data_IF_249730280637
#
_entry.id   IF_249730280637
#
_cell.length_a   1.000
_cell.length_b   1.000
_cell.length_c   1.000
_cell.angle_alpha   90.00
_cell.angle_beta   90.00
_cell.angle_gamma   90.00
#
_symmetry.space_group_name_H-M   'P 1'
#
loop_
_entity.id
_entity.type
_entity.pdbx_description
1 polymer ?
#
# COMPACT_ATOMS: atom_id res chain seq x y z
N UNK A 1 20.83 19.88 16.48
CA UNK A 1 21.07 18.52 16.16
C UNK A 1 19.94 17.72 15.31
N UNK A 2 20.33 18.48 13.99
CA UNK A 2 19.41 17.20 12.19
C UNK A 2 19.51 15.91 13.07
N UNK A 3 18.46 15.25 13.40
CA UNK A 3 18.17 14.10 13.58
C UNK A 3 18.46 13.18 12.45
N UNK A 4 19.49 12.57 11.98
CA UNK A 4 19.11 11.43 10.95
C UNK A 4 18.00 10.77 10.44
N UNK A 5 17.74 11.01 8.87
CA UNK A 5 16.34 10.88 8.54
C UNK A 5 16.59 9.67 7.69
N UNK A 6 15.30 8.96 7.68
CA UNK A 6 15.83 7.38 6.56
C UNK A 6 16.40 7.60 5.26
N UNK A 7 16.92 6.51 4.66
CA UNK A 7 17.90 6.83 3.66
C UNK A 7 17.28 5.08 2.63
N UNK A 8 17.22 5.54 1.62
CA UNK A 8 16.96 4.16 0.92
C UNK A 8 17.89 3.28 0.59
N UNK A 9 18.91 4.24 0.68
CA UNK A 9 20.55 3.66 -0.19
C UNK A 9 20.76 2.92 1.16
N UNK A 10 21.27 3.55 2.53
CA UNK A 10 21.62 2.97 3.61
C UNK A 10 20.97 1.67 4.07
N UNK A 11 20.15 1.35 3.63
CA UNK A 11 19.41 -0.28 3.82
C UNK A 11 19.37 -0.86 2.82
N UNK A 12 19.35 -0.64 1.57
CA UNK A 12 19.68 -1.32 0.21
C UNK A 12 20.35 -2.41 0.40
N UNK A 13 21.33 -2.99 0.98
CA UNK A 13 21.87 -3.97 1.10
C UNK A 13 21.06 -5.22 2.00
N UNK A 14 20.79 -4.31 3.35
CA UNK A 14 20.39 -5.19 4.48
C UNK A 14 19.15 -5.54 3.84
N UNK A 15 17.89 -4.96 2.96
CA UNK A 15 16.78 -5.54 2.94
C UNK A 15 16.94 -6.56 1.34
N UNK A 16 17.77 -6.41 0.52
CA UNK A 16 18.26 -7.19 -0.34
C UNK A 16 18.24 -8.40 0.25
N UNK A 17 19.38 -8.40 1.41
CA UNK A 17 19.62 -9.68 2.10
C UNK A 17 18.48 -10.48 3.23
N UNK A 18 17.44 -9.40 3.56
CA UNK A 18 16.39 -10.49 4.19
C UNK A 18 15.49 -10.92 3.31
N UNK A 19 15.24 -9.89 2.40
CA UNK A 19 14.39 -10.30 1.15
C UNK A 19 14.60 -11.84 0.79
N UNK A 20 15.87 -12.36 0.13
CA UNK A 20 16.46 -13.36 0.24
C UNK A 20 16.21 -14.38 1.29
N UNK A 21 16.73 -14.03 2.22
CA UNK A 21 16.75 -15.20 3.32
C UNK A 21 15.62 -15.41 3.03
N UNK A 22 14.31 -15.00 3.67
CA UNK A 22 13.02 -14.94 3.83
C UNK A 22 11.58 -15.33 2.72
N UNK A 23 12.50 -15.15 1.38
CA UNK A 23 11.49 -14.88 0.70
C UNK A 23 11.87 -16.16 -0.88
N UNK A 24 13.08 -16.34 -1.14
CA UNK A 24 14.09 -16.65 -2.04
C UNK A 24 14.56 -18.44 -1.75
N UNK A 25 15.04 -17.84 -0.45
CA UNK A 25 15.35 -19.63 0.08
C UNK A 25 14.75 -20.57 0.31
N UNK A 26 15.31 -21.42 0.73
CA UNK A 26 14.69 -22.32 2.01
C UNK A 26 15.32 -22.67 2.97
N UNK A 27 14.74 -21.71 3.93
CA UNK A 27 15.30 -21.98 5.45
C UNK A 27 14.11 -22.21 6.36
N UNK A 28 14.52 -22.67 7.85
CA UNK A 28 13.50 -23.07 8.90
C UNK A 28 12.72 -21.56 8.97
N UNK A 29 11.31 -22.27 9.44
CA UNK A 29 10.71 -21.28 10.18
C UNK A 29 11.14 -19.93 11.07
N UNK A 30 11.59 -21.03 12.09
CA UNK A 30 12.12 -19.82 13.09
C UNK A 30 13.49 -19.23 12.66
N UNK A 31 14.15 -19.51 11.34
CA UNK A 31 14.92 -18.05 10.32
C UNK A 31 14.30 -17.41 9.50
N UNK A 32 13.37 -17.56 9.20
CA UNK A 32 12.06 -16.61 8.27
C UNK A 32 11.58 -15.67 9.46
N UNK A 33 11.26 -16.08 10.47
CA UNK A 33 10.88 -15.51 11.88
C UNK A 33 11.93 -14.39 12.17
N UNK A 34 12.90 -14.72 12.54
CA UNK A 34 13.71 -13.39 12.58
C UNK A 34 14.30 -12.89 11.61
N UNK A 35 14.45 -13.16 10.28
CA UNK A 35 14.10 -12.30 9.06
C UNK A 35 13.18 -11.37 8.76
N UNK A 36 11.95 -11.79 9.37
CA UNK A 36 10.87 -10.90 9.23
C UNK A 36 10.95 -9.85 10.51
N UNK A 37 10.93 -10.40 11.42
CA UNK A 37 11.36 -9.21 12.44
C UNK A 37 12.07 -7.99 12.21
N UNK A 38 13.27 -8.46 11.65
CA UNK A 38 14.08 -7.54 11.35
C UNK A 38 13.75 -7.24 9.89
N UNK A 39 12.84 -7.04 8.65
CA UNK A 39 12.27 -6.70 7.78
C UNK A 39 11.86 -5.38 8.57
N UNK A 40 10.64 -6.32 9.14
CA UNK A 40 9.31 -5.19 9.82
C UNK A 40 10.74 -4.01 10.54
N UNK A 41 11.53 -4.08 11.31
CA UNK A 41 12.30 -3.18 11.96
C UNK A 41 12.72 -1.99 10.86
N UNK A 42 12.98 -2.34 10.27
CA UNK A 42 13.38 -1.37 8.88
C UNK A 42 12.05 -0.62 8.23
N UNK A 43 11.29 -1.60 8.06
CA UNK A 43 9.67 -0.86 7.54
C UNK A 43 9.19 0.14 8.53
N UNK A 44 9.52 0.02 9.96
CA UNK A 44 9.07 1.04 11.14
C UNK A 44 10.02 2.11 11.16
N UNK A 45 11.59 1.55 10.80
CA UNK A 45 12.64 2.86 10.71
C UNK A 45 11.62 3.73 9.10
N UNK A 46 11.42 3.33 7.89
CA UNK A 46 10.89 4.15 7.25
C UNK A 46 9.55 5.09 7.42
N UNK A 47 8.71 4.16 8.18
CA UNK A 47 7.84 4.86 8.18
C UNK A 47 7.52 5.82 9.48
N UNK A 48 8.50 5.86 10.69
CA UNK A 48 9.37 6.93 11.43
C UNK A 48 9.85 7.65 11.14
N UNK A 49 10.89 8.08 9.76
CA UNK A 49 11.77 8.42 9.08
C UNK A 49 13.16 8.47 10.13
N UNK A 50 13.45 7.49 10.85
CA UNK A 50 14.52 6.88 11.88
C UNK A 50 15.84 6.31 11.09
N UNK A 51 17.16 7.49 10.93
CA UNK A 51 17.60 6.83 10.66
C UNK A 51 18.63 5.94 11.13
N UNK A 52 19.61 5.28 10.24
CA UNK A 52 20.76 4.38 11.10
C UNK A 52 21.56 4.60 12.51
N UNK A 53 21.96 5.69 12.33
CA UNK A 53 23.07 6.27 13.61
C UNK A 53 22.16 6.21 15.07
N UNK A 54 20.06 5.97 15.12
CA UNK A 54 19.46 5.89 16.07
C UNK A 54 19.28 4.23 16.28
N UNK A 55 19.26 3.75 17.28
CA UNK A 55 19.02 2.56 18.05
C UNK A 55 17.81 2.61 18.01
N UNK A 56 16.75 1.70 17.37
CA UNK A 56 15.78 1.20 17.30
C UNK A 56 15.29 -0.42 17.24
N UNK A 57 14.43 -0.93 18.74
CA UNK A 57 14.21 -2.46 18.36
C UNK A 57 12.85 -2.39 18.33
N UNK A 58 11.57 -3.36 17.92
CA UNK A 58 10.55 -3.20 17.77
C UNK A 58 9.74 -3.33 18.56
N UNK A 59 10.25 -4.21 20.01
CA UNK A 59 9.10 -3.86 21.28
C UNK A 59 9.81 -2.20 22.17
N UNK A 60 9.85 -1.20 21.36
CA UNK A 60 10.06 0.26 21.34
C UNK A 60 8.67 1.05 21.03
N UNK A 61 8.16 0.11 20.04
CA UNK A 61 7.14 1.02 19.45
C UNK A 61 5.55 0.46 20.35
N UNK A 62 5.71 1.55 21.03
CA UNK A 62 4.58 1.53 22.38
C UNK A 62 4.53 3.35 22.73
N UNK A 63 3.40 3.32 23.38
CA UNK A 63 3.13 4.69 23.41
C UNK A 63 3.59 5.26 24.87
N UNK A 64 4.05 4.32 25.57
CA UNK A 64 5.44 5.07 26.72
C UNK A 64 6.67 4.60 26.28
N UNK A 65 7.52 4.52 25.02
CA UNK A 65 8.33 4.43 24.93
C UNK A 65 9.97 5.34 25.56
N UNK A 66 10.69 4.65 25.72
CA UNK A 66 11.70 5.55 26.75
C UNK A 66 12.87 5.75 25.73
N UNK A 67 12.48 5.02 24.80
CA UNK A 67 13.34 6.14 23.53
C UNK A 67 12.55 7.10 22.81
N UNK A 68 13.27 7.96 23.23
CA UNK A 68 13.25 9.73 22.39
C UNK A 68 12.88 9.86 21.33
N UNK A 69 13.45 9.02 19.96
CA UNK A 69 13.59 9.06 19.24
C UNK A 69 12.23 8.34 18.38
N UNK A 70 11.99 7.21 18.93
CA UNK A 70 10.29 6.62 18.53
C UNK A 70 9.56 7.67 19.21
N UNK A 71 9.66 8.19 20.21
CA UNK A 71 8.56 9.15 20.98
C UNK A 71 8.01 10.07 20.20
N UNK A 72 9.64 10.71 19.39
CA UNK A 72 8.96 12.07 18.90
C UNK A 72 8.63 11.66 17.63
N UNK A 73 9.11 10.66 16.67
CA UNK A 73 8.31 9.93 15.61
C UNK A 73 6.89 9.54 15.67
N UNK A 74 6.68 8.74 17.18
CA UNK A 74 5.11 8.03 16.94
C UNK A 74 4.38 9.62 17.00
N UNK A 75 4.71 10.89 18.05
CA UNK A 75 4.22 12.14 17.88
C UNK A 75 3.67 12.72 16.34
N UNK A 76 4.83 12.61 15.60
CA UNK A 76 5.50 13.10 13.84
C UNK A 76 3.98 12.16 13.17
N UNK A 77 3.69 10.83 13.53
CA UNK A 77 2.88 9.98 12.54
C UNK A 77 1.73 10.35 12.88
N UNK A 78 1.17 11.09 14.18
CA UNK A 78 -0.06 11.34 14.89
C UNK A 78 -0.50 10.53 15.72
N UNK A 79 -1.62 10.74 16.21
CA UNK A 79 -1.67 9.64 16.93
C UNK A 79 -3.07 7.99 17.27
N UNK A 80 -3.46 8.48 15.57
CA UNK A 80 -4.47 7.51 15.37
C UNK A 80 -3.63 6.06 14.40
N UNK A 81 -2.45 6.98 13.47
CA UNK A 81 -1.40 5.89 12.67
C UNK A 81 -0.66 5.34 13.80
N UNK A 82 -0.07 6.19 14.94
CA UNK A 82 1.07 5.70 16.04
C UNK A 82 0.22 4.47 16.57
N UNK A 83 -1.40 4.44 16.62
CA UNK A 83 -1.83 3.07 17.28
C UNK A 83 -2.25 1.99 16.47
N UNK A 84 -1.87 2.60 15.11
CA UNK A 84 -1.84 1.65 14.26
C UNK A 84 -0.79 0.34 14.00
N UNK A 85 0.14 1.54 13.95
CA UNK A 85 1.36 0.93 13.97
C UNK A 85 2.07 0.00 15.15
N UNK A 86 1.38 0.15 16.44
CA UNK A 86 1.53 -0.67 17.88
C UNK A 86 0.75 -1.85 16.98
N UNK A 87 -0.18 -1.65 17.17
CA UNK A 87 -1.13 -3.14 16.97
C UNK A 87 -0.49 -3.79 15.71
N UNK A 88 0.31 -3.74 14.64
CA UNK A 88 0.61 -3.84 13.79
C UNK A 88 1.87 -5.03 13.81
N UNK A 89 2.75 -4.30 14.79
CA UNK A 89 4.09 -4.68 15.88
C UNK A 89 3.57 -5.75 16.94
N UNK A 90 2.76 -5.07 17.38
CA UNK A 90 1.95 -6.29 18.29
C UNK A 90 2.07 -8.06 17.58
N UNK A 91 1.53 -7.63 16.71
CA UNK A 91 1.33 -9.55 15.56
C UNK A 91 2.64 -9.62 15.50
N UNK A 92 4.16 -9.10 15.43
CA UNK A 92 5.00 -9.63 14.69
C UNK A 92 6.02 -9.85 15.96
N UNK A 93 5.79 -8.86 16.90
CA UNK A 93 7.33 -8.38 17.83
C UNK A 93 7.42 -9.95 18.27
N UNK A 94 5.92 -11.02 19.68
CA UNK A 94 5.71 -11.92 20.03
C UNK A 94 6.72 -13.09 19.14
N UNK A 95 5.90 -13.58 17.90
CA UNK A 95 6.68 -14.29 17.72
C UNK A 95 8.17 -14.22 16.64
N UNK A 96 8.44 -12.94 16.13
CA UNK A 96 10.02 -12.62 15.76
C UNK A 96 11.00 -13.03 16.88
N UNK A 97 10.11 -12.59 18.61
CA UNK A 97 11.44 -12.63 19.38
C UNK A 97 11.62 -13.90 19.66
N UNK A 98 10.45 -14.66 20.04
CA UNK A 98 10.89 -16.11 20.34
C UNK A 98 11.11 -16.97 19.15
N UNK A 99 11.03 -16.53 17.95
CA UNK A 99 12.16 -17.14 17.10
C UNK A 99 13.72 -16.74 16.98
N UNK A 100 14.09 -15.62 17.93
CA UNK A 100 15.45 -15.43 18.08
C UNK A 100 16.17 -15.81 19.72
N UNK A 101 14.92 -16.59 20.49
CA UNK A 101 15.54 -17.20 21.75
C UNK A 101 15.55 -18.54 21.80
N UNK A 102 16.56 -18.91 22.28
CA UNK A 102 17.36 -20.44 22.88
C UNK A 102 16.32 -21.12 23.69
N UNK A 103 15.62 -20.63 24.55
CA UNK A 103 14.10 -21.16 24.88
C UNK A 103 12.95 -21.54 24.28
N UNK A 104 13.12 -21.47 23.21
CA UNK A 104 12.03 -21.83 21.96
C UNK A 104 12.87 -23.48 21.80
N UNK A 105 12.58 -24.58 21.71
CA UNK A 105 12.84 -25.71 21.36
C UNK A 105 11.55 -26.06 20.71
N UNK A 106 10.90 -25.95 20.10
CA UNK A 106 9.59 -26.38 18.97
C UNK A 106 9.56 -26.03 17.31
N UNK A 107 9.78 -26.58 16.60
CA UNK A 107 9.43 -26.16 15.32
C UNK A 107 7.86 -25.22 15.42
N UNK A 108 8.42 -23.63 14.38
CA UNK A 108 7.49 -23.00 13.94
C UNK A 108 6.56 -23.17 13.00
N UNK A 109 5.19 -23.12 12.94
CA UNK A 109 4.45 -23.69 12.20
C UNK A 109 4.65 -23.05 10.76
N UNK A 110 4.06 -22.88 9.38
CA UNK A 110 3.98 -22.00 8.42
C UNK A 110 3.07 -21.02 8.36
N UNK A 111 1.85 -21.52 9.49
CA UNK A 111 0.81 -20.46 9.59
C UNK A 111 1.11 -19.11 10.66
N UNK A 112 2.06 -19.43 11.87
CA UNK A 112 3.17 -18.60 12.61
C UNK A 112 3.59 -17.61 11.72
N UNK A 113 4.32 -18.26 10.81
CA UNK A 113 4.66 -17.43 9.29
C UNK A 113 4.10 -16.33 8.79
N UNK A 114 2.90 -17.58 8.17
CA UNK A 114 2.37 -16.76 6.85
C UNK A 114 1.53 -15.20 8.02
N UNK A 115 0.86 -15.46 9.09
CA UNK A 115 0.32 -14.04 10.10
C UNK A 115 1.37 -13.29 9.96
N UNK A 116 2.91 -13.80 10.56
CA UNK A 116 3.98 -12.41 10.86
C UNK A 116 4.00 -11.72 8.72
N UNK A 117 4.04 -12.81 7.98
CA UNK A 117 4.21 -11.95 6.82
C UNK A 117 2.69 -10.81 6.32
N UNK A 118 1.82 -11.49 6.30
CA UNK A 118 0.61 -10.41 6.60
C UNK A 118 1.08 -9.33 7.42
N UNK A 119 1.48 -9.06 8.49
CA UNK A 119 1.27 -7.90 9.62
C UNK A 119 2.32 -7.32 8.48
N UNK A 120 3.14 -7.87 8.06
CA UNK A 120 4.41 -6.66 7.28
C UNK A 120 3.64 -6.22 5.85
N UNK A 121 2.89 -7.05 5.51
CA UNK A 121 1.93 -6.19 4.61
C UNK A 121 0.95 -5.44 5.00
N UNK A 122 0.88 -4.99 6.34
CA UNK A 122 0.39 -3.63 6.76
C UNK A 122 1.05 -2.48 7.00
N UNK A 123 2.45 -3.63 7.49
CA UNK A 123 3.51 -1.94 7.66
C UNK A 123 3.63 -1.33 6.20
N UNK A 124 3.96 -2.56 5.09
CA UNK A 124 3.62 -1.73 3.42
C UNK A 124 2.37 -0.73 3.09
N UNK A 125 1.34 -1.01 3.66
CA UNK A 125 -0.13 -0.49 3.51
C UNK A 125 -0.08 0.95 4.23
N UNK A 126 0.61 0.65 5.64
CA UNK A 126 0.55 2.23 6.51
C UNK A 126 1.29 3.43 6.18
N UNK A 127 2.77 2.64 4.78
CA UNK A 127 3.55 3.89 4.28
C UNK A 127 2.46 4.96 3.24
N UNK A 128 1.54 3.61 2.63
CA UNK A 128 0.82 4.77 2.17
C UNK A 128 -1.03 5.73 2.49
N UNK A 129 -1.10 5.01 3.32
CA UNK A 129 -2.22 4.98 3.95
C UNK A 129 -1.63 6.83 4.69
N UNK A 130 -0.94 6.63 5.33
CA UNK A 130 0.40 7.83 5.71
C UNK A 130 -0.22 8.90 4.58
N UNK A 131 0.27 8.49 3.50
CA UNK A 131 0.51 9.28 2.05
C UNK A 131 -0.43 9.96 1.42
N UNK A 132 -1.45 9.36 1.48
CA UNK A 132 -3.24 9.31 0.85
C UNK A 132 -3.51 10.60 2.30
N UNK A 133 -3.15 10.17 3.40
CA UNK A 133 -3.80 11.39 4.33
C UNK A 133 -3.21 12.66 4.42
N UNK A 134 -2.24 12.40 4.42
CA UNK A 134 -1.15 14.01 3.77
C UNK A 134 -1.70 14.82 2.63
N UNK A 135 -1.75 13.91 1.92
CA UNK A 135 -2.25 15.01 0.35
C UNK A 135 -3.63 14.93 0.57
N UNK A 136 -4.42 14.42 1.21
CA UNK A 136 -5.84 14.59 1.59
C UNK A 136 -6.59 13.95 0.27
N UNK A 137 -6.53 12.53 0.23
CA UNK A 137 -6.87 11.86 -1.74
C UNK A 137 -8.43 12.68 -1.66
N UNK A 138 -8.11 12.50 -3.01
CA UNK A 138 -10.07 13.23 -3.68
C UNK A 138 -10.03 12.91 -4.47
N UNK A 139 -11.47 13.29 -5.66
CA UNK A 139 -11.40 12.90 -6.97
C UNK A 139 -10.73 13.53 -7.73
N UNK A 140 -9.97 14.64 -7.11
CA UNK A 140 -8.65 15.24 -8.53
C UNK A 140 -8.04 15.05 -7.56
N UNK A 141 -7.31 13.87 -7.05
CA UNK A 141 -6.07 13.26 -7.20
C UNK A 141 -5.10 13.16 -7.73
N UNK A 142 -3.81 13.35 -7.80
CA UNK A 142 -2.92 12.90 -9.63
C UNK A 142 -2.94 11.48 -10.19
N UNK A 143 -3.25 11.49 -11.08
CA UNK A 143 -3.73 10.36 -11.93
C UNK A 143 -2.47 9.46 -11.99
N UNK A 144 -1.45 10.28 -11.92
CA UNK A 144 -0.14 9.65 -12.00
C UNK A 144 0.55 9.18 -10.73
N UNK A 145 0.14 9.87 -9.25
CA UNK A 145 -0.13 8.57 -8.26
C UNK A 145 -0.51 7.56 -8.06
N UNK A 146 -2.15 7.77 -8.53
CA UNK A 146 -2.69 6.45 -8.39
C UNK A 146 -2.34 5.63 -9.18
N UNK A 147 -2.24 5.93 -10.73
CA UNK A 147 -1.55 4.93 -11.37
C UNK A 147 -0.35 3.97 -11.19
N UNK A 148 0.21 4.59 -10.52
CA UNK A 148 1.70 4.07 -10.06
C UNK A 148 1.42 3.13 -8.71
N UNK A 149 0.70 3.78 -7.72
CA UNK A 149 0.09 3.15 -6.98
C UNK A 149 -0.62 1.41 -7.12
N UNK A 150 -1.30 1.90 -8.34
CA UNK A 150 -1.60 0.48 -9.03
C UNK A 150 -0.96 -0.53 -9.23
N UNK A 151 0.23 -0.28 -9.34
CA UNK A 151 1.53 -1.23 -9.44
C UNK A 151 1.57 -1.94 -8.30
N UNK A 152 1.16 -1.88 -7.18
CA UNK A 152 1.79 -2.85 -5.89
C UNK A 152 0.51 -3.81 -5.84
N UNK A 153 1.20 -5.12 -5.43
CA UNK A 153 0.49 -6.26 -4.75
C UNK A 153 -1.08 -5.65 -4.62
N UNK A 154 -2.24 -6.62 -5.44
CA UNK A 154 -3.55 -6.07 -4.92
C UNK A 154 -3.78 -6.25 -3.32
N UNK A 155 -3.39 -7.15 -2.58
CA UNK A 155 -3.04 -7.14 -1.37
C UNK A 155 -3.16 -5.74 -0.03
N UNK A 156 -1.92 -4.99 -0.23
CA UNK A 156 -1.72 -3.79 0.01
C UNK A 156 -2.44 -2.65 -0.29
N UNK A 157 -3.12 -2.62 -1.82
CA UNK A 157 -3.71 -1.64 -2.46
C UNK A 157 -4.98 -2.06 -1.40
N UNK A 158 -5.67 -3.09 -1.14
CA UNK A 158 -6.78 -3.39 -0.49
C UNK A 158 -6.66 -3.16 0.78
N UNK A 159 -5.70 -3.53 1.39
CA UNK A 159 -5.22 -2.89 3.26
C UNK A 159 -5.71 -1.41 3.28
N UNK A 160 -4.82 -0.82 2.34
CA UNK A 160 -4.81 1.07 2.61
C UNK A 160 -6.22 1.25 2.11
N UNK A 161 -6.87 1.09 1.24
CA UNK A 161 -7.80 1.79 0.61
C UNK A 161 -9.34 1.47 1.65
N UNK A 162 -9.28 0.13 2.22
CA UNK A 162 -10.04 -0.33 3.35
C UNK A 162 -9.71 0.49 4.54
N UNK A 163 -8.53 0.66 4.68
CA UNK A 163 -8.71 1.73 5.77
C UNK A 163 -9.04 3.10 5.59
N UNK A 164 -9.04 3.72 4.68
CA UNK A 164 -8.89 5.16 3.98
C UNK A 164 -10.82 5.41 4.23
N UNK A 165 -11.09 4.21 3.39
CA UNK A 165 -12.91 4.14 3.27
C UNK A 165 -13.19 4.03 4.82
N UNK A 166 -12.73 3.16 5.24
CA UNK A 166 -13.30 3.14 6.95
C UNK A 166 -13.34 4.82 7.81
N UNK A 167 -11.88 5.58 7.33
CA UNK A 167 -11.83 7.34 7.89
C UNK A 167 -12.76 8.03 7.52
N UNK A 168 -13.51 7.85 6.24
CA UNK A 168 -13.75 8.56 4.86
C UNK A 168 -14.68 8.13 4.09
N UNK A 169 -15.66 7.69 4.31
CA UNK A 169 -16.53 6.77 3.87
C UNK A 169 -17.50 7.43 2.34
N UNK A 170 -17.25 9.04 2.62
CA UNK A 170 -18.10 9.95 1.54
C UNK A 170 -17.08 10.50 0.18
N UNK A 171 -15.53 9.80 0.27
CA UNK A 171 -14.45 9.68 -0.85
C UNK A 171 -14.89 8.67 -1.88
N UNK A 172 -15.55 9.61 -3.00
CA UNK A 172 -16.06 8.97 -4.15
C UNK A 172 -14.06 8.10 -4.50
N UNK A 173 -13.09 8.94 -4.77
CA UNK A 173 -11.89 8.43 -5.11
C UNK A 173 -11.68 6.82 -4.19
N UNK A 174 -11.62 7.00 -3.23
CA UNK A 174 -11.16 5.74 -2.20
C UNK A 174 -12.36 4.56 -2.64
N UNK A 175 -13.65 4.98 -2.50
CA UNK A 175 -14.89 3.74 -2.41
C UNK A 175 -14.61 3.34 -4.34
N UNK A 176 -14.20 3.85 -5.20
CA UNK A 176 -13.80 3.55 -6.29
C UNK A 176 -12.55 2.78 -6.62
N UNK A 177 -11.44 3.15 -6.03
CA UNK A 177 -10.05 2.46 -5.67
C UNK A 177 -10.48 1.32 -4.62
N UNK A 178 -10.49 0.84 -3.66
CA UNK A 178 -11.35 0.08 -2.58
C UNK A 178 -12.03 -1.16 -3.81
N UNK A 179 -12.83 -0.52 -4.33
CA UNK A 179 -13.54 -1.79 -5.34
C UNK A 179 -12.97 -2.11 -6.17
N UNK A 180 -12.36 -1.52 -7.07
CA UNK A 180 -11.25 -2.05 -8.04
C UNK A 180 -9.79 -2.84 -7.16
N UNK A 181 -9.66 -2.64 -6.02
CA UNK A 181 -8.66 -3.29 -5.14
C UNK A 181 -9.25 -5.00 -4.71
N UNK A 182 -10.58 -4.77 -4.15
CA UNK A 182 -11.27 -6.30 -3.95
C UNK A 182 -11.49 -6.87 -5.62
N UNK A 183 -11.87 -6.42 -6.13
CA UNK A 183 -11.96 -7.26 -7.80
C UNK A 183 -10.53 -8.17 -7.77
N UNK A 184 -9.11 -7.47 -7.58
CA UNK A 184 -8.36 -7.63 -7.72
C UNK A 184 -7.25 -8.91 -6.97
N UNK A 185 -8.02 -8.71 -6.24
CA UNK A 185 -7.04 -9.05 -4.95
C UNK A 185 -7.97 -10.76 -4.82
N UNK A 186 -9.50 -10.24 -4.85
CA UNK A 186 -10.23 -11.48 -4.72
C UNK A 186 -11.46 -11.85 -5.87
N UNK A 187 -12.32 -11.34 -6.51
CA UNK A 187 -13.05 -11.17 -7.51
C UNK A 187 -14.68 -9.93 -7.82
N UNK A 188 -14.91 -10.21 -8.94
CA UNK A 188 -16.54 -9.55 -8.97
C UNK A 188 -17.18 -9.68 -7.87
N UNK A 189 -17.21 -11.04 -7.88
CA UNK A 189 -18.43 -11.42 -6.93
C UNK A 189 -18.39 -10.99 -5.98
N UNK A 190 -16.88 -11.37 -4.88
CA UNK A 190 -17.06 -10.50 -3.50
C UNK A 190 -16.76 -9.06 -4.17
N UNK A 191 -16.80 -8.06 -4.80
CA UNK A 191 -16.84 -6.91 -4.86
C UNK A 191 -18.23 -6.32 -5.45
N UNK A 192 -18.73 -7.22 -5.49
CA UNK A 192 -20.79 -6.82 -5.54
C UNK A 192 -21.38 -6.75 -4.19
N UNK A 193 -20.97 -7.90 -3.81
CA UNK A 193 -21.27 -8.45 -2.67
C UNK A 193 -21.06 -7.35 -1.62
N UNK A 194 -19.47 -7.03 -1.01
CA UNK A 194 -18.91 -5.97 -0.48
C UNK A 194 -19.87 -4.23 -1.07
N UNK A 195 -20.13 -4.33 -2.65
CA UNK A 195 -20.97 -2.82 -2.59
C UNK A 195 -21.86 -3.00 -2.26
N UNK A 196 -22.91 -4.33 -2.32
CA UNK A 196 -24.02 -4.22 -1.80
C UNK A 196 -24.72 -4.35 -0.18
N UNK A 197 -23.45 -4.30 0.37
CA UNK A 197 -23.38 -4.81 2.09
C UNK A 197 -23.21 -3.15 2.24
N UNK A 198 -22.15 -2.54 0.95
CA UNK A 198 -22.16 -0.74 1.71
C UNK A 198 -23.10 -0.17 0.41
N UNK A 199 -24.42 -0.86 0.56
CA UNK A 199 -25.24 0.42 -0.40
C UNK A 199 -25.76 1.72 0.07
N UNK A 200 -26.25 1.57 1.21
CA UNK A 200 -27.00 2.62 1.89
C UNK A 200 -25.71 3.94 2.25
N UNK A 201 -24.56 3.51 2.19
CA UNK A 201 -23.36 4.65 2.40
C UNK A 201 -22.70 4.98 1.30
N UNK A 202 -22.64 4.61 0.77
CA UNK A 202 -22.60 4.70 -0.94
C UNK A 202 -23.09 5.29 -1.57
N UNK A 203 -24.69 4.76 -1.90
CA UNK A 203 -26.19 6.21 -2.50
C UNK A 203 -25.65 7.49 -1.69
N UNK A 204 -25.37 7.30 -0.33
CA UNK A 204 -25.64 8.67 0.38
C UNK A 204 -24.37 10.02 0.28
N UNK A 205 -23.11 8.74 -0.76
CA UNK A 205 -22.17 10.05 -0.94
C UNK A 205 -22.42 10.87 -2.16
N UNK A 206 -22.61 12.26 -1.69
CA UNK A 206 -22.54 12.97 -3.20
C UNK A 206 -22.29 13.75 -4.10
N UNK A 207 -23.04 12.88 -4.98
CA UNK A 207 -22.90 12.87 -6.59
C UNK A 207 -22.31 14.07 -6.97
N UNK A 208 -20.92 14.23 -8.01
CA UNK A 208 -20.62 15.38 -8.42
C UNK A 208 -21.52 15.74 -9.37
N UNK A 209 -21.58 17.70 -8.87
CA UNK A 209 -22.31 18.42 -9.83
C UNK A 209 -21.58 18.92 -11.45
N UNK A 210 -22.09 19.33 -12.05
CA UNK A 210 -21.85 19.43 -13.22
C UNK A 210 -20.31 20.56 -13.75
N UNK A 211 -19.92 21.64 -12.75
CA UNK A 211 -18.56 21.95 -12.64
C UNK A 211 -17.49 21.02 -11.94
N UNK A 212 -18.07 20.18 -11.12
CA UNK A 212 -16.78 19.35 -10.45
C UNK A 212 -16.53 18.03 -11.69
N UNK A 213 -17.18 17.62 -12.48
CA UNK A 213 -17.72 16.74 -13.30
C UNK A 213 -16.36 17.03 -14.39
N UNK A 214 -17.00 18.43 -15.24
CA UNK A 214 -15.72 19.03 -16.08
C UNK A 214 -14.76 19.48 -15.25
N UNK A 215 -14.13 20.04 -14.11
CA UNK A 215 -12.82 19.83 -13.63
C UNK A 215 -12.34 18.64 -13.56
N UNK A 216 -12.91 17.07 -13.33
CA UNK A 216 -12.35 16.10 -13.21
C UNK A 216 -12.51 15.50 -14.58
N UNK A 217 -12.97 15.81 -15.32
CA UNK A 217 -12.50 15.68 -16.92
C UNK A 217 -11.30 16.53 -17.63
N UNK A 218 -11.34 17.58 -16.98
CA UNK A 218 -10.15 18.10 -17.30
C UNK A 218 -8.88 17.66 -16.96
N UNK A 219 -8.54 17.78 -15.31
CA UNK A 219 -7.48 17.04 -14.91
C UNK A 219 -7.11 15.66 -15.90
N UNK A 220 -8.04 14.62 -16.41
CA UNK A 220 -7.93 13.74 -16.74
C UNK A 220 -7.69 13.68 -18.74
N UNK A 221 -7.88 14.64 -19.00
CA UNK A 221 -7.86 15.13 -20.60
C UNK A 221 -5.78 15.31 -20.55
N UNK A 222 -5.50 14.41 -22.00
CA UNK A 222 -4.44 15.09 -22.56
C UNK A 222 -4.49 15.19 -24.13
N UNK A 223 -3.29 15.98 -24.40
CA UNK A 223 -2.95 16.62 -25.64
C UNK A 223 -2.96 15.24 -26.94
N UNK A 224 -3.58 15.33 -27.80
CA UNK A 224 -3.05 13.78 -28.54
C UNK A 224 -2.89 14.38 -30.02
N UNK A 225 -3.33 15.50 -30.48
CA UNK A 225 -2.71 16.36 -31.04
C UNK A 225 -3.03 17.98 -30.73
N UNK A 226 -2.09 18.83 -31.46
CA UNK A 226 -2.44 20.41 -31.39
C UNK A 226 -3.60 20.98 -31.24
N UNK A 227 -4.27 21.20 -30.31
CA UNK A 227 -5.45 21.33 -29.38
C UNK A 227 -6.79 20.13 -29.71
N UNK A 228 -6.10 19.09 -29.94
CA UNK A 228 -7.25 18.02 -29.62
C UNK A 228 -7.21 17.02 -28.47
N UNK A 229 -8.01 17.50 -27.64
CA UNK A 229 -8.12 17.18 -26.36
C UNK A 229 -8.75 15.05 -26.23
N UNK A 230 -8.12 14.42 -25.67
CA UNK A 230 -8.70 13.20 -25.42
C UNK A 230 -9.26 13.52 -23.84
N UNK A 231 -10.08 12.97 -23.20
CA UNK A 231 -10.69 12.65 -21.31
C UNK A 231 -10.60 10.88 -21.51
N UNK A 232 -9.34 10.62 -20.55
CA UNK A 232 -9.64 9.33 -19.96
C UNK A 232 -9.79 8.96 -18.78
N UNK A 233 -11.24 8.95 -18.41
CA UNK A 233 -11.89 9.23 -16.68
C UNK A 233 -11.41 7.68 -16.66
N UNK A 234 -11.27 7.19 -15.28
CA UNK A 234 -11.74 6.23 -14.68
C UNK A 234 -13.18 5.93 -14.27
N UNK A 235 -14.04 7.06 -13.69
CA UNK A 235 -15.11 7.22 -13.59
C UNK A 235 -16.10 8.05 -14.43
N UNK A 236 -16.83 7.63 -15.08
CA UNK A 236 -17.94 7.82 -16.28
C UNK A 236 -18.87 8.60 -15.27
N UNK A 237 -18.95 9.84 -15.07
CA UNK A 237 -20.41 10.60 -14.14
C UNK A 237 -21.38 10.65 -15.02
N UNK A 238 -21.26 11.41 -16.06
CA UNK A 238 -22.33 11.19 -17.26
C UNK A 238 -23.91 10.33 -17.44
N UNK A 239 -22.97 9.18 -17.03
CA UNK A 239 -24.37 8.25 -17.54
C UNK A 239 -25.25 7.50 -15.87
N UNK A 240 -24.67 8.04 -14.93
CA UNK A 240 -25.47 7.77 -13.79
C UNK A 240 -26.05 8.87 -12.45
N UNK A 241 -26.56 8.88 -11.64
CA UNK A 241 -27.28 9.48 -10.91
C UNK A 241 -26.36 9.64 -8.84
N UNK A 242 -25.63 8.39 -9.44
CA UNK A 242 -25.45 7.69 -8.01
C UNK A 242 -24.26 7.27 -8.08
N UNK A 243 -23.25 6.88 -7.10
CA UNK A 243 -22.13 6.69 -7.02
C UNK A 243 -22.20 5.06 -6.96
N UNK A 244 -23.15 4.02 -6.11
CA UNK A 244 -23.70 3.20 -6.72
C UNK A 244 -23.95 2.42 -7.75
N UNK A 245 -24.32 3.05 -8.31
CA UNK A 245 -25.37 2.36 -9.67
C UNK A 245 -24.07 2.45 -10.98
N UNK A 246 -23.36 3.56 -10.66
CA UNK A 246 -21.70 3.57 -10.92
C UNK A 246 -20.87 2.83 -11.10
N UNK A 247 -20.68 2.71 -9.96
CA UNK A 247 -19.70 1.44 -9.37
C UNK A 247 -20.12 0.14 -9.76
N UNK A 248 -21.42 -0.36 -9.71
CA UNK A 248 -22.55 -1.40 -10.00
C UNK A 248 -21.85 -1.60 -11.63
N UNK A 249 -21.74 -0.95 -12.81
CA UNK A 249 -22.02 -0.83 -14.01
C UNK A 249 -20.21 -0.65 -14.18
N UNK A 250 -19.33 -0.26 -13.65
CA UNK A 250 -17.57 -0.43 -13.33
C UNK A 250 -17.13 -2.02 -13.12
N UNK A 251 -18.11 -2.74 -12.23
CA UNK A 251 -17.79 -3.65 -11.65
C UNK A 251 -18.24 -4.93 -12.90
N UNK A 252 -18.95 -4.58 -13.64
CA UNK A 252 -19.67 -5.34 -14.54
C UNK A 252 -19.43 -5.11 -16.12
N UNK A 253 -18.31 -4.21 -16.51
CA UNK A 253 -17.44 -3.56 -17.44
C UNK A 253 -16.45 -4.84 -17.88
N UNK A 254 -16.52 -5.51 -19.17
CA UNK A 254 -15.99 -6.67 -19.04
C UNK A 254 -13.91 -6.00 -19.44
N UNK A 255 -13.81 -4.69 -19.70
CA UNK A 255 -12.18 -4.36 -19.63
C UNK A 255 -11.68 -4.65 -17.84
N UNK A 256 -12.32 -4.56 -16.95
CA UNK A 256 -12.40 -4.73 -15.18
C UNK A 256 -11.90 -6.85 -15.46
N UNK A 257 -12.96 -7.19 -16.14
CA UNK A 257 -12.59 -8.86 -16.51
C UNK A 257 -11.32 -9.26 -17.05
N UNK A 258 -10.88 -8.22 -18.00
CA UNK A 258 -9.55 -8.36 -18.42
C UNK A 258 -8.88 -8.00 -17.50
N UNK A 259 -8.76 -7.33 -16.77
CA UNK A 259 -7.97 -7.44 -15.76
C UNK A 259 -7.86 -8.32 -14.89
N UNK A 260 -9.23 -9.28 -14.61
CA UNK A 260 -9.35 -10.04 -13.66
C UNK A 260 -8.62 -11.72 -13.84
N UNK A 261 -9.12 -12.17 -15.52
CA UNK A 261 -8.61 -12.76 -16.02
C UNK A 261 -6.91 -12.99 -16.55
N UNK A 262 -6.50 -11.91 -16.65
CA UNK A 262 -5.19 -11.38 -16.48
C UNK A 262 -4.67 -10.34 -15.20
N UNK A 263 -4.44 -11.25 -13.93
CA UNK A 263 -4.19 -10.52 -12.87
C UNK A 263 -2.81 -10.52 -13.32
N UNK A 264 -2.52 -9.14 -13.94
CA UNK A 264 -1.22 -8.34 -14.55
C UNK A 264 0.15 -8.80 -13.50
N UNK A 265 -0.49 -8.75 -12.28
CA UNK A 265 0.41 -8.82 -11.14
C UNK A 265 -0.26 -9.75 -9.80
N UNK A 266 -0.04 -10.81 -9.14
CA UNK A 266 -0.36 -10.71 -7.57
C UNK A 266 0.30 -10.62 -6.77
N UNK A 267 1.59 -10.71 -6.23
CA UNK A 267 3.10 -10.16 -5.68
C UNK A 267 4.05 -9.37 -6.02
N UNK A 268 5.03 -8.90 -5.47
CA UNK A 268 5.90 -7.92 -6.02
C UNK A 268 7.03 -8.49 -6.62
N UNK A 269 7.52 -9.63 -6.78
CA UNK A 269 8.15 -10.86 -8.12
C UNK A 269 7.40 -10.43 -9.18
N UNK A 270 5.97 -10.73 -9.67
CA UNK A 270 5.52 -9.85 -10.66
C UNK A 270 4.95 -8.65 -11.47
N UNK A 271 5.04 -7.77 -9.67
CA UNK A 271 4.89 -6.76 -10.55
C UNK A 271 5.95 -5.48 -10.38
N UNK A 272 7.15 -5.91 -10.24
CA UNK A 272 8.58 -5.10 -10.20
C UNK A 272 8.93 -4.70 -11.90
N UNK A 273 8.73 -6.27 -12.75
CA UNK A 273 8.77 -5.60 -14.41
C UNK A 273 8.14 -4.46 -14.47
N UNK A 274 6.67 -4.45 -14.12
CA UNK A 274 6.11 -3.61 -14.68
C UNK A 274 6.16 -2.05 -14.11
N UNK A 275 7.04 -2.15 -12.91
CA UNK A 275 7.07 -0.90 -12.00
C UNK A 275 8.37 -0.40 -12.75
N UNK A 276 9.23 -1.11 -13.39
CA UNK A 276 10.61 -0.89 -13.77
C UNK A 276 10.66 -0.31 -15.08
N UNK A 277 9.64 -0.40 -15.53
CA UNK A 277 8.57 -0.16 -16.85
C UNK A 277 8.26 1.44 -16.83
N UNK A 278 7.22 1.77 -16.34
CA UNK A 278 6.19 2.60 -16.23
C UNK A 278 6.97 3.73 -15.24
N UNK A 279 7.88 3.69 -14.23
CA UNK A 279 8.77 4.37 -13.65
C UNK A 279 9.46 5.69 -14.78
N UNK A 280 10.49 4.57 -15.75
CA UNK A 280 11.01 5.46 -16.68
C UNK A 280 10.02 7.00 -17.30
N UNK A 281 8.87 6.32 -17.03
CA UNK A 281 7.61 7.83 -17.91
C UNK A 281 7.76 8.52 -16.32
N UNK A 282 7.63 8.18 -15.43
CA UNK A 282 7.13 8.87 -14.40
C UNK A 282 8.34 9.63 -13.66
N UNK A 283 9.39 9.10 -13.55
CA UNK A 283 10.53 9.78 -12.73
C UNK A 283 10.92 11.22 -12.20
N UNK A 284 10.32 12.09 -13.20
CA UNK A 284 10.77 13.44 -13.27
C UNK A 284 9.71 14.53 -12.63
N UNK A 285 7.95 13.82 -12.71
CA UNK A 285 7.24 14.26 -12.82
C UNK A 285 6.19 13.79 -11.73
N UNK A 286 6.31 12.43 -11.25
CA UNK A 286 5.83 11.97 -9.69
C UNK A 286 6.31 12.73 -8.75
N UNK A 287 5.32 12.63 -7.67
CA UNK A 287 5.78 13.52 -6.49
C UNK A 287 6.60 12.68 -5.73
N UNK A 288 7.64 13.40 -5.13
CA UNK A 288 8.58 13.01 -4.57
C UNK A 288 8.63 12.26 -3.49
N UNK A 289 7.86 12.22 -2.81
CA UNK A 289 7.84 11.39 -1.57
C UNK A 289 7.12 10.26 -1.70
N UNK A 290 6.14 10.42 -2.91
CA UNK A 290 5.41 9.05 -3.75
C UNK A 290 6.63 8.11 -4.10
N UNK A 291 7.30 8.62 -4.92
CA UNK A 291 8.44 8.24 -5.78
C UNK A 291 9.73 7.36 -4.93
N UNK A 292 9.87 7.78 -3.78
CA UNK A 292 10.66 7.23 -2.72
C UNK A 292 9.51 6.17 -1.98
N UNK A 293 8.15 6.62 -1.47
CA UNK A 293 7.90 5.31 -1.17
C UNK A 293 7.83 3.84 -1.95
N UNK A 294 7.56 4.45 -3.43
CA UNK A 294 7.60 3.56 -4.65
C UNK A 294 8.97 2.79 -4.79
N UNK A 295 9.97 3.24 -4.63
CA UNK A 295 11.03 2.87 -4.72
C UNK A 295 11.54 1.92 -3.93
N UNK A 296 11.30 2.51 -2.70
CA UNK A 296 11.64 1.86 -1.34
C UNK A 296 10.92 0.11 -1.57
N UNK A 297 9.86 0.48 -1.77
CA UNK A 297 8.83 -1.22 -1.38
C UNK A 297 9.60 -2.29 -2.83
N UNK A 298 10.35 -1.59 -3.69
CA UNK A 298 10.69 -2.55 -4.66
C UNK A 298 12.06 -2.52 -4.28
N UNK A 299 13.05 -2.52 -3.61
CA UNK A 299 14.48 -2.97 -3.20
C UNK A 299 14.71 -4.11 -2.64
N UNK A 300 15.20 -4.53 -3.38
CA UNK A 300 15.70 -6.03 -3.10
C UNK A 300 14.94 -7.10 -3.69
N UNK A 301 13.90 -6.66 -4.43
CA UNK A 301 12.86 -7.80 -4.78
C UNK A 301 13.90 -7.92 -6.56
N UNK A 302 13.01 -9.70 -6.78
CA UNK A 302 13.53 -10.12 -7.91
C UNK A 302 12.47 -10.41 -9.21
N UNK A 303 12.42 -10.41 -10.37
CA UNK A 303 11.44 -10.84 -11.43
C UNK A 303 11.06 -11.78 -11.05
N UNK A 304 10.35 -12.53 -11.55
CA UNK A 304 9.81 -13.90 -11.66
C UNK A 304 11.10 -14.64 -12.61
N UNK A 305 11.30 -13.77 -13.86
CA UNK A 305 12.32 -14.24 -14.50
C UNK A 305 13.95 -14.45 -14.07
N UNK A 306 14.32 -13.42 -12.89
CA UNK A 306 15.48 -13.36 -12.04
C UNK A 306 15.80 -14.90 -10.98
N UNK A 307 13.92 -15.64 -10.89
CA UNK A 307 13.79 -16.68 -10.35
C UNK A 307 13.96 -17.96 -10.72
N UNK A 308 13.67 -18.04 -11.80
CA UNK A 308 13.78 -19.12 -12.85
C UNK A 308 15.83 -19.76 -12.80
#
# INVERSE_FOLDING_TARGET
MFMDTFSNSHYSVLISNLLNDTQYIEISNMGKLAGLRKHAEVLVRKILDIGNSQKLMLGQIRKNSDNKAVMRAMNNLGGELSEEIIKIINNINPLGRDGTHTQHTEEFSNEEVEGVEDAILDLYALMFIRYFQNIRISLYSESQVLSMFSLLPPVIRYKTWNYLFEKDRNNIQVVNKLCLSIIKLFDKETAYQWLEENREIIKAIPYPNAKEIEKYNKINSFEIAPGVYHVCVSLDFEQYENIYDLLYAKISDRKTSINESGKMYKNFEEAIEHYNREIKNYSKTLDKEFYDLMDFVYIGRRSVEDLK
#
